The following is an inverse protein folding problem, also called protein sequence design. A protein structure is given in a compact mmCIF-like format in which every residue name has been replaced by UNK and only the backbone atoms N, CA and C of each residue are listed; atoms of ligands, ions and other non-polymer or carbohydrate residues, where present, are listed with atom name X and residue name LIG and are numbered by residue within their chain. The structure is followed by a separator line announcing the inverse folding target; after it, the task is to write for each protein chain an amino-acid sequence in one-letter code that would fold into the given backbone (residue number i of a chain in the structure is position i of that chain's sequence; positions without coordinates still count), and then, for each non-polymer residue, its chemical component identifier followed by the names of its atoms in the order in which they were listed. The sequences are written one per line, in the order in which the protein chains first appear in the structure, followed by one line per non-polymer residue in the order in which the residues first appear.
data_IF_852385859170
#
_entry.id   IF_852385859170
#
_cell.length_a   1.000
_cell.length_b   1.000
_cell.length_c   1.000
_cell.angle_alpha   90.00
_cell.angle_beta   90.00
_cell.angle_gamma   90.00
#
_symmetry.space_group_name_H-M   'P 1'
#
loop_
_entity.id
_entity.type
_entity.pdbx_description
1 polymer ?
#
# COMPACT_ATOMS: atom_id res chain seq x y z
N UNK A 1 3.84 4.58 -15.00
CA UNK A 1 3.86 5.75 -13.66
C UNK A 1 4.56 4.66 -12.71
N UNK A 2 5.38 5.88 -12.30
CA UNK A 2 6.96 5.04 -10.73
C UNK A 2 5.75 5.25 -9.56
N UNK A 3 6.38 4.21 -8.76
CA UNK A 3 6.07 3.96 -7.50
C UNK A 3 6.29 4.80 -6.79
N UNK A 4 5.35 5.24 -5.63
CA UNK A 4 5.44 6.51 -4.89
C UNK A 4 4.56 6.41 -3.69
N UNK A 5 4.96 6.96 -2.54
CA UNK A 5 4.73 6.65 -1.50
C UNK A 5 3.81 7.93 -1.02
N UNK A 6 2.16 8.24 -1.20
CA UNK A 6 1.44 9.49 -1.05
C UNK A 6 1.12 9.85 0.25
N UNK A 7 0.77 8.66 1.26
CA UNK A 7 0.50 9.41 2.62
C UNK A 7 0.65 8.22 3.91
N UNK A 8 0.50 8.36 4.87
CA UNK A 8 0.71 7.50 6.26
C UNK A 8 -0.58 7.43 7.06
N UNK A 9 -1.45 6.79 7.21
CA UNK A 9 -2.65 6.53 8.09
C UNK A 9 -2.65 5.31 9.36
N UNK A 10 -3.35 6.04 9.91
CA UNK A 10 -3.73 5.48 11.41
C UNK A 10 -5.33 4.37 10.93
N UNK A 11 -4.72 2.65 11.15
CA UNK A 11 -6.17 2.07 11.28
C UNK A 11 -7.29 2.34 12.38
N UNK A 12 -8.45 3.00 12.24
CA UNK A 12 -8.79 3.55 13.45
C UNK A 12 -10.38 2.53 13.67
N UNK A 13 -10.91 1.38 13.38
CA UNK A 13 -11.77 0.20 13.12
C UNK A 13 -11.05 -0.91 12.96
N UNK A 14 -11.94 -2.30 13.76
CA UNK A 14 -11.81 -3.12 13.07
C UNK A 14 -12.28 -3.39 11.71
N UNK A 15 -12.27 -4.72 11.07
CA UNK A 15 -12.40 -5.13 9.46
C UNK A 15 -14.05 -5.06 9.62
N UNK A 16 -14.83 -4.24 8.87
CA UNK A 16 -16.02 -4.40 8.60
C UNK A 16 -16.33 -5.04 6.98
N UNK A 17 -17.44 -5.12 6.99
CA UNK A 17 -18.16 -5.19 5.65
C UNK A 17 -18.73 -4.26 4.93
N UNK A 18 -18.93 -3.70 3.73
CA UNK A 18 -19.37 -3.20 2.95
C UNK A 18 -19.14 -2.90 1.64
N UNK A 19 -20.03 -3.01 0.74
CA UNK A 19 -20.29 -3.61 -0.49
C UNK A 19 -20.14 -2.31 -1.40
N UNK A 20 -20.71 -1.17 -1.16
CA UNK A 20 -21.03 0.24 -1.39
C UNK A 20 -19.63 0.05 -2.57
N UNK A 21 -20.22 0.97 -4.15
CA UNK A 21 -18.93 0.89 -5.23
C UNK A 21 -18.51 2.24 -5.05
N UNK A 22 -17.35 2.78 -3.81
CA UNK A 22 -16.09 3.52 -3.78
C UNK A 22 -15.29 3.87 -4.59
N UNK A 23 -14.25 2.13 -4.56
CA UNK A 23 -13.22 2.38 -5.37
C UNK A 23 -13.46 2.19 -7.31
N UNK A 24 -12.70 2.84 -8.15
CA UNK A 24 -12.60 2.16 -9.07
C UNK A 24 -11.75 0.92 -9.30
N UNK A 25 -12.78 -0.09 -10.07
CA UNK A 25 -12.42 -1.48 -10.55
C UNK A 25 -11.13 -1.90 -11.39
N UNK A 26 -10.34 -2.25 -10.93
CA UNK A 26 -9.35 -2.52 -11.89
C UNK A 26 -9.84 -3.16 -13.42
N UNK A 27 -9.24 -2.98 -14.18
CA UNK A 27 -9.41 -4.02 -15.22
C UNK A 27 -9.32 -5.58 -15.13
N UNK A 28 -10.30 -6.47 -15.75
CA UNK A 28 -10.35 -7.83 -15.31
C UNK A 28 -10.93 -8.45 -14.31
N UNK A 29 -11.12 -7.40 -13.05
CA UNK A 29 -11.77 -7.87 -11.96
C UNK A 29 -13.31 -7.72 -11.78
N UNK A 30 -14.19 -7.44 -13.18
CA UNK A 30 -15.77 -7.26 -13.13
C UNK A 30 -15.93 -6.68 -11.93
N UNK A 31 -16.86 -7.35 -11.48
CA UNK A 31 -17.84 -6.24 -10.60
C UNK A 31 -17.29 -5.98 -9.32
N UNK A 32 -15.98 -6.35 -9.09
CA UNK A 32 -15.99 -6.03 -7.58
C UNK A 32 -15.43 -4.79 -6.79
N UNK A 33 -16.17 -4.80 -5.19
CA UNK A 33 -16.13 -3.82 -4.70
C UNK A 33 -15.61 -3.48 -3.77
N UNK A 34 -14.48 -4.18 -3.54
CA UNK A 34 -13.80 -4.12 -2.04
C UNK A 34 -14.40 -4.24 -0.74
N UNK A 35 -15.09 -5.54 -0.65
CA UNK A 35 -16.30 -5.16 0.71
C UNK A 35 -15.17 -5.06 1.74
N UNK A 36 -14.49 -5.93 1.84
CA UNK A 36 -13.54 -5.76 3.30
C UNK A 36 -13.10 -4.69 3.66
N UNK A 37 -13.18 -3.71 4.64
CA UNK A 37 -12.96 -2.41 5.15
C UNK A 37 -12.32 -2.04 6.01
N UNK A 38 -10.99 -1.10 6.79
CA UNK A 38 -11.06 -0.54 7.86
C UNK A 38 -11.33 0.95 7.75
N UNK A 39 -11.48 1.77 9.05
CA UNK A 39 -11.51 3.20 9.05
C UNK A 39 -10.42 3.61 9.11
N UNK A 40 -10.05 4.71 8.11
CA UNK A 40 -8.26 5.23 8.10
C UNK A 40 -8.42 6.87 8.65
N UNK A 41 -7.67 7.14 9.63
CA UNK A 41 -7.23 8.53 9.83
C UNK A 41 -5.85 9.03 9.11
N UNK A 42 -5.68 10.00 8.79
CA UNK A 42 -4.80 10.61 8.38
C UNK A 42 -3.44 11.11 9.16
N UNK A 43 -2.00 10.34 9.49
CA UNK A 43 -1.23 11.07 9.92
C UNK A 43 -0.30 11.85 9.54
N UNK A 44 0.09 11.24 8.33
CA UNK A 44 0.66 12.72 6.96
C UNK A 44 0.12 12.41 5.86
N UNK A 45 -0.01 13.58 4.86
CA UNK A 45 -0.47 13.55 3.80
C UNK A 45 1.16 13.78 3.51
N UNK A 46 1.67 13.78 2.26
CA UNK A 46 3.20 14.30 1.62
C UNK A 46 2.43 15.18 0.50
N UNK A 47 2.96 16.43 1.03
CA UNK A 47 2.32 17.78 -0.14
C UNK A 47 3.29 17.33 -1.97
N UNK A 48 4.59 16.76 -1.57
CA UNK A 48 5.52 16.00 -2.03
C UNK A 48 5.63 14.41 -2.41
N UNK A 49 4.85 13.36 -3.25
CA UNK A 49 5.24 12.29 -2.64
C UNK A 49 6.51 11.68 -2.55
N UNK A 50 7.11 10.33 -1.96
CA UNK A 50 7.92 9.80 -1.65
C UNK A 50 8.27 8.91 -3.09
N UNK A 51 9.44 9.19 -3.73
CA UNK A 51 9.49 8.03 -5.02
C UNK A 51 10.25 6.86 -3.77
N UNK A 52 9.51 5.62 -4.62
CA UNK A 52 9.83 4.35 -3.65
C UNK A 52 10.81 3.61 -4.12
N UNK A 53 11.63 4.04 -5.56
CA UNK A 53 12.86 3.20 -6.03
C UNK A 53 14.32 3.51 -5.45
N UNK A 54 13.94 4.67 -4.65
CA UNK A 54 15.41 4.79 -3.92
C UNK A 54 15.21 4.51 -2.78
N UNK A 55 14.19 4.25 -1.90
CA UNK A 55 14.27 3.12 -0.72
C UNK A 55 14.34 1.91 -0.85
N UNK A 56 13.91 1.19 -2.16
CA UNK A 56 14.42 0.01 -2.55
C UNK A 56 15.95 -1.04 -1.23
N UNK A 57 16.80 -0.05 -1.53
CA UNK A 57 18.10 -0.71 -0.92
C UNK A 57 17.90 -0.98 0.47
N UNK A 58 16.71 0.41 1.11
CA UNK A 58 16.70 0.13 2.45
C UNK A 58 15.88 -1.02 2.93
N UNK A 59 14.80 -1.45 2.38
CA UNK A 59 13.40 -1.87 3.21
C UNK A 59 14.51 -3.28 2.52
N UNK A 60 14.20 -4.07 3.87
CA UNK A 60 14.68 -5.19 4.22
C UNK A 60 13.80 -6.74 4.27
N UNK A 61 12.43 -6.33 3.93
CA UNK A 61 11.44 -7.65 3.36
C UNK A 61 11.81 -7.48 1.72
N UNK A 62 12.64 -6.65 1.14
CA UNK A 62 12.89 -6.92 -0.42
C UNK A 62 14.63 -7.38 -0.13
N UNK A 63 13.90 -8.58 -0.91
CA UNK A 63 15.60 -9.56 -0.63
C UNK A 63 16.46 -9.16 -2.26
N UNK A 64 15.43 -9.61 -3.14
CA UNK A 64 16.20 -9.17 -4.51
C UNK A 64 15.58 -7.73 -4.48
N UNK A 65 17.05 -6.96 -4.57
CA UNK A 65 16.83 -5.59 -5.30
C UNK A 65 17.05 -5.13 -6.80
N UNK A 66 17.15 -6.48 -7.46
CA UNK A 66 16.90 -5.97 -8.79
C UNK A 66 15.82 -6.39 -8.98
N UNK A 67 14.74 -6.98 -8.82
CA UNK A 67 13.92 -8.16 -9.24
C UNK A 67 13.26 -7.39 -8.13
N UNK A 68 12.23 -6.61 -7.61
CA UNK A 68 12.08 -5.81 -6.44
C UNK A 68 10.48 -6.30 -6.77
N UNK A 69 10.27 -5.74 -8.12
CA UNK A 69 8.56 -5.90 -8.11
C UNK A 69 7.99 -6.74 -7.80
N UNK A 70 8.10 -8.11 -8.28
CA UNK A 70 7.97 -9.35 -7.95
C UNK A 70 7.32 -9.15 -6.01
N UNK A 71 7.86 -8.79 -5.70
CA UNK A 71 7.95 -8.46 -3.81
C UNK A 71 6.36 -7.99 -3.44
N UNK A 72 6.09 -7.12 -4.39
CA UNK A 72 5.05 -6.43 -4.50
C UNK A 72 3.73 -6.77 -5.14
N UNK A 73 4.08 -7.42 -6.16
CA UNK A 73 2.82 -7.79 -7.53
C UNK A 73 2.25 -9.25 -6.25
N UNK A 74 0.71 -9.50 -6.76
CA UNK A 74 0.08 -10.04 -6.59
C UNK A 74 -0.62 -9.76 -5.06
N UNK A 75 -0.20 -8.77 -4.53
CA UNK A 75 -0.56 -8.28 -3.09
C UNK A 75 -1.42 -7.13 -2.83
N UNK A 76 -2.53 -6.77 -2.17
CA UNK A 76 -2.52 -5.68 -1.67
C UNK A 76 -1.88 -5.14 -0.58
N UNK A 77 -2.21 -5.78 0.20
CA UNK A 77 -1.00 -5.08 1.60
C UNK A 77 0.05 -6.32 1.78
N UNK A 78 0.76 -4.91 2.75
CA UNK A 78 2.01 -6.28 2.76
C UNK A 78 2.80 -5.54 3.96
N UNK A 79 3.22 -6.53 4.95
CA UNK A 79 3.41 -5.80 6.42
C UNK A 79 5.16 -5.46 6.27
N UNK A 80 5.38 -4.39 6.93
CA UNK A 80 6.60 -3.58 6.61
C UNK A 80 7.21 -3.57 8.41
N UNK A 81 8.62 -4.40 8.22
CA UNK A 81 8.66 -4.60 9.81
C UNK A 81 9.44 -2.98 10.06
N UNK A 82 9.17 -3.37 11.67
CA UNK A 82 9.37 -1.55 12.19
C UNK A 82 11.00 -0.83 12.15
N UNK A 83 11.78 -1.68 11.90
CA UNK A 83 13.17 -1.40 11.91
C UNK A 83 13.79 -0.87 10.38
N UNK A 84 13.66 0.33 10.65
CA UNK A 84 14.62 1.57 9.52
C UNK A 84 15.41 1.68 10.87
N UNK A 85 16.83 0.79 10.31
CA UNK A 85 18.31 1.54 11.15
C UNK A 85 18.52 2.74 10.95
N UNK A 86 19.28 3.37 11.86
CA UNK A 86 19.70 4.75 11.61
C UNK A 86 21.62 4.61 11.06
#
# INVERSE_FOLDING_TARGET
MEPRIVAVYEAVSEVFKDSKKIFKTPEGMGNESFPLRIKLKPVKIFDEPVEFKPLIPKLKFIKNKQKWTGHLMGKAIREIPVRITS
#
